data_IF_730346159462
#
_entry.id   IF_730346159462
#
_cell.length_a   1.000
_cell.length_b   1.000
_cell.length_c   1.000
_cell.angle_alpha   90.00
_cell.angle_beta   90.00
_cell.angle_gamma   90.00
#
_symmetry.space_group_name_H-M   'P 1'
#
loop_
_entity.id
_entity.type
_entity.pdbx_description
1 polymer ?
#
# COMPACT_ATOMS: atom_id res chain seq x y z
N UNK A 1 -6.76 -5.36 -0.04
CA UNK A 1 -5.28 -5.43 -0.12
C UNK A 1 -4.89 -4.17 -1.04
N UNK A 2 -3.97 -3.29 -1.20
CA UNK A 2 -3.52 -2.29 -1.38
C UNK A 2 -1.85 -2.37 -1.44
N UNK A 3 -1.06 -2.60 -2.53
CA UNK A 3 -0.20 -2.91 -2.43
C UNK A 3 0.90 -3.26 -3.70
N UNK A 4 1.83 -3.70 -4.05
CA UNK A 4 3.13 -4.26 -4.63
C UNK A 4 2.74 -5.43 -5.39
N UNK A 5 4.03 -6.20 -5.37
CA UNK A 5 4.52 -7.86 -5.86
C UNK A 5 4.13 -8.77 -4.80
N UNK A 6 4.49 -8.12 -3.45
CA UNK A 6 4.08 -8.79 -2.04
C UNK A 6 2.44 -8.83 -2.03
N UNK A 7 1.91 -7.72 -2.18
CA UNK A 7 0.18 -8.00 -2.40
C UNK A 7 -0.25 -8.82 -3.52
N UNK A 8 0.22 -8.80 -4.27
CA UNK A 8 -0.17 -9.57 -5.65
C UNK A 8 0.35 -11.06 -5.24
N UNK A 9 1.20 -11.19 -4.87
CA UNK A 9 1.66 -13.26 -4.81
C UNK A 9 0.80 -13.81 -3.39
N UNK A 10 -0.01 -12.79 -2.38
CA UNK A 10 -0.71 -13.40 -1.50
C UNK A 10 -1.96 -13.64 -2.12
N UNK A 11 -2.02 -14.98 -1.70
CA UNK A 11 -3.66 -15.98 -1.55
C UNK A 11 -4.67 -15.20 -0.48
N UNK A 12 -4.97 -14.00 -0.87
CA UNK A 12 -5.81 -13.57 0.28
C UNK A 12 -6.81 -14.33 0.28
N UNK A 13 -7.36 -14.76 -0.29
CA UNK A 13 -8.68 -15.27 -0.47
C UNK A 13 -8.45 -16.84 0.66
N UNK A 14 -7.77 -17.71 0.48
CA UNK A 14 -7.08 -18.97 0.91
C UNK A 14 -6.70 -18.08 2.74
N UNK A 15 -6.46 -17.05 2.77
CA UNK A 15 -5.74 -17.07 4.14
C UNK A 15 -7.11 -16.38 5.11
N UNK A 16 -8.16 -15.60 4.15
CA UNK A 16 -9.59 -14.93 5.00
C UNK A 16 -10.79 -15.30 4.28
N UNK A 17 -11.21 -16.79 3.96
CA UNK A 17 -11.80 -17.66 3.53
C UNK A 17 -13.80 -16.93 3.45
N UNK A 18 -13.63 -16.29 4.90
CA UNK A 18 -15.08 -16.07 4.88
C UNK A 18 -15.19 -14.40 4.35
N UNK A 19 -14.17 -13.55 3.84
CA UNK A 19 -14.03 -12.52 3.80
C UNK A 19 -14.03 -12.20 2.13
N UNK A 20 -14.65 -11.07 1.25
CA UNK A 20 -14.42 -10.43 -0.09
C UNK A 20 -12.97 -10.08 0.29
N UNK A 21 -12.09 -10.07 -0.35
CA UNK A 21 -11.05 -9.20 -0.65
C UNK A 21 -10.70 -8.89 -2.22
N UNK A 22 -10.82 -7.45 -2.04
CA UNK A 22 -10.24 -7.08 -3.53
C UNK A 22 -8.88 -6.48 -3.09
N UNK A 23 -7.70 -7.09 -4.36
CA UNK A 23 -6.54 -6.66 -5.11
C UNK A 23 -6.28 -5.46 -5.90
N UNK A 24 -5.67 -4.30 -5.07
CA UNK A 24 -4.87 -3.78 -6.01
C UNK A 24 -3.99 -3.44 -5.82
N UNK A 25 -2.59 -4.32 -6.77
CA UNK A 25 -1.74 -4.43 -7.07
C UNK A 25 -0.86 -4.19 -8.24
N UNK A 26 0.33 -3.36 -7.80
CA UNK A 26 1.04 -2.75 -8.65
C UNK A 26 0.86 -0.66 -8.74
N UNK A 27 0.50 -0.22 -7.72
CA UNK A 27 0.38 0.51 -7.15
C UNK A 27 0.69 2.44 -7.78
N UNK A 28 1.09 2.51 -8.95
CA UNK A 28 1.36 3.42 -9.99
C UNK A 28 0.01 3.43 -11.30
N UNK A 29 -0.70 2.61 -11.37
CA UNK A 29 -2.10 2.48 -11.38
C UNK A 29 -3.62 3.40 -10.57
N UNK A 30 -3.31 4.67 -10.51
CA UNK A 30 -4.21 5.82 -10.20
C UNK A 30 -5.06 5.35 -8.82
N UNK A 31 -4.74 6.26 -8.39
CA UNK A 31 -5.25 6.81 -6.97
C UNK A 31 -6.53 6.42 -6.87
N UNK A 32 -7.31 7.14 -8.24
CA UNK A 32 -8.81 6.97 -8.62
C UNK A 32 -9.83 5.58 -8.73
N UNK A 33 -8.99 4.38 -8.88
CA UNK A 33 -9.73 3.18 -8.95
C UNK A 33 -9.28 2.89 -7.22
N UNK A 34 -8.66 3.07 -6.12
CA UNK A 34 -8.61 3.07 -4.89
C UNK A 34 -9.84 3.41 -4.32
N UNK A 35 -9.76 4.62 -4.63
CA UNK A 35 -11.12 5.37 -4.47
C UNK A 35 -12.79 4.94 -4.91
N UNK A 36 -12.83 4.52 -5.92
CA UNK A 36 -14.28 3.32 -6.61
C UNK A 36 -14.32 1.83 -6.30
N UNK A 37 -13.21 1.42 -5.08
CA UNK A 37 -13.50 -0.11 -4.75
C UNK A 37 -14.44 0.54 -3.18
N UNK A 38 -15.75 -0.34 -3.17
CA UNK A 38 -16.18 -0.20 -1.75
C UNK A 38 -16.02 -0.86 -0.75
N UNK A 39 -14.64 -0.91 -0.24
CA UNK A 39 -14.08 -1.97 0.77
C UNK A 39 -13.90 -0.72 1.72
N UNK A 40 -14.83 -1.04 3.25
CA UNK A 40 -14.57 0.01 4.12
C UNK A 40 -13.23 0.30 5.15
N UNK A 41 -12.49 -1.18 4.85
CA UNK A 41 -11.29 -0.99 4.93
C UNK A 41 -10.06 -1.47 4.13
N UNK A 42 -8.96 -0.44 4.41
CA UNK A 42 -8.12 -0.63 3.35
C UNK A 42 -6.85 -1.14 4.10
N UNK A 43 -6.07 -2.56 3.83
CA UNK A 43 -4.79 -2.81 3.92
C UNK A 43 -3.55 -2.41 3.40
N UNK A 44 -2.66 -1.33 3.25
CA UNK A 44 -1.85 -0.77 2.95
C UNK A 44 -0.52 -1.74 3.07
N UNK A 45 0.29 -1.82 2.17
CA UNK A 45 1.41 -2.78 2.18
C UNK A 45 2.17 -2.12 0.45
N UNK A 46 2.95 -1.03 0.50
CA UNK A 46 4.00 -0.19 0.29
C UNK A 46 4.77 -0.17 0.51
N UNK A 47 6.10 0.64 -0.36
CA UNK A 47 7.14 1.45 0.17
C UNK A 47 8.20 0.39 -0.06
N UNK A 48 8.28 -0.88 0.12
CA UNK A 48 9.33 -1.74 -0.55
C UNK A 48 10.22 -1.64 -1.68
N UNK A 49 9.61 -1.68 -2.89
CA UNK A 49 10.05 -1.44 -4.17
C UNK A 49 11.05 0.82 -3.96
N UNK A 50 10.14 1.23 -3.26
CA UNK A 50 10.33 3.17 -3.50
C UNK A 50 12.09 2.75 -2.49
N UNK A 51 11.84 2.33 -1.99
CA UNK A 51 13.57 2.03 -0.92
C UNK A 51 14.50 0.96 -2.09
N UNK A 52 13.79 0.16 -3.08
CA UNK A 52 15.02 -0.45 -3.64
C UNK A 52 15.41 0.25 -4.94
N UNK A 53 14.66 1.48 -5.22
CA UNK A 53 15.31 2.21 -6.60
C UNK A 53 16.06 3.43 -5.99
N UNK A 54 15.60 4.25 -4.35
CA UNK A 54 15.81 5.27 -3.90
C UNK A 54 15.90 5.65 -2.65
N UNK A 55 16.65 5.80 -2.09
CA UNK A 55 17.07 5.78 -0.34
C UNK A 55 16.41 7.33 0.12
N UNK A 56 15.84 7.96 -0.73
CA UNK A 56 14.68 9.29 -0.25
C UNK A 56 13.52 8.89 0.85
N UNK A 57 13.65 8.98 2.06
CA UNK A 57 12.46 8.99 2.96
C UNK A 57 11.41 9.96 2.88
N UNK A 58 11.83 11.01 2.36
CA UNK A 58 10.76 12.19 2.04
C UNK A 58 9.97 11.90 0.78
N UNK A 59 10.46 11.49 -0.27
CA UNK A 59 9.93 11.20 -1.30
C UNK A 59 8.72 9.92 -0.88
N UNK A 60 9.76 8.63 -0.41
CA UNK A 60 8.32 7.52 0.18
C UNK A 60 7.47 8.19 1.02
N UNK A 61 8.02 9.06 2.08
CA UNK A 61 6.62 9.40 2.93
C UNK A 61 5.93 10.42 2.13
N UNK A 62 6.00 10.80 1.31
CA UNK A 62 4.97 11.78 0.47
C UNK A 62 4.11 11.18 -0.39
N UNK A 63 4.83 10.39 -0.82
CA UNK A 63 3.95 8.85 -1.81
C UNK A 63 2.72 8.03 -1.00
N UNK A 64 2.70 7.90 0.07
CA UNK A 64 2.54 6.80 1.33
C UNK A 64 1.07 8.15 1.52
N UNK A 65 1.88 8.63 2.54
CA UNK A 65 0.61 9.98 2.36
C UNK A 65 -0.39 10.61 1.12
N UNK A 66 -0.59 10.51 0.20
CA UNK A 66 -0.73 10.70 -1.17
C UNK A 66 -2.07 9.55 -1.11
N UNK A 67 -1.25 8.17 -1.36
CA UNK A 67 -1.99 7.10 -1.16
C UNK A 67 -3.32 7.38 -0.17
N UNK A 68 -2.82 6.86 1.12
CA UNK A 68 -3.98 7.65 2.71
C UNK A 68 -4.74 8.16 2.24
N UNK A 69 -4.49 9.66 1.90
CA UNK A 69 -4.99 10.23 1.56
C UNK A 69 -6.69 10.01 0.88
N UNK A 70 -6.10 9.23 -0.47
CA UNK A 70 -7.04 8.96 -1.63
C UNK A 70 -7.95 7.68 -1.40
N UNK A 71 -7.25 6.98 -0.15
CA UNK A 71 -8.40 6.00 0.40
C UNK A 71 -9.75 6.59 1.35
N UNK A 72 -9.77 7.98 2.01
CA UNK A 72 -10.80 8.57 2.52
C UNK A 72 -11.72 8.03 1.89
N UNK A 73 -12.92 7.93 2.46
CA UNK A 73 -12.83 8.38 4.16
C UNK A 73 -12.72 6.91 4.87
N UNK A 74 -12.02 5.79 4.05
CA UNK A 74 -11.71 4.08 4.34
C UNK A 74 -11.25 4.08 5.78
N UNK A 75 -11.47 2.79 6.60
CA UNK A 75 -10.40 3.05 7.85
C UNK A 75 -8.74 1.80 6.80
N UNK A 76 -7.65 2.61 7.21
CA UNK A 76 -6.58 2.67 6.77
C UNK A 76 -5.78 1.70 7.63
N UNK A 77 -4.97 0.22 7.21
CA UNK A 77 -4.24 -0.12 8.33
C UNK A 77 -2.90 -0.57 7.40
N UNK A 78 -2.02 0.08 7.88
CA UNK A 78 -0.16 0.22 7.35
C UNK A 78 0.00 -0.95 7.74
N UNK A 79 0.27 -2.10 7.32
CA UNK A 79 0.97 -3.46 7.44
C UNK A 79 2.51 -3.24 7.58
N UNK A 80 3.30 -2.46 6.93
CA UNK A 80 4.39 -2.53 7.40
C UNK A 80 5.16 -1.11 6.91
N UNK A 81 6.25 -0.14 7.69
CA UNK A 81 6.93 0.51 7.69
C UNK A 81 8.46 -0.14 7.70
N UNK A 82 9.20 0.80 6.87
CA UNK A 82 10.33 0.27 6.63
C UNK A 82 11.56 0.94 7.29
N UNK A 83 11.74 0.89 8.47
CA UNK A 83 12.79 1.74 8.98
C UNK A 83 14.28 1.81 8.27
N UNK A 84 14.63 2.91 7.90
CA UNK A 84 15.31 3.62 6.89
C UNK A 84 16.31 4.64 8.09
N UNK A 85 17.60 4.15 8.41
CA UNK A 85 18.60 4.95 9.20
C UNK A 85 18.84 6.30 8.38
N UNK A 86 18.54 7.29 8.82
CA UNK A 86 18.83 8.73 8.46
C UNK A 86 20.49 9.02 7.58
N UNK A 87 21.54 8.36 8.05
CA UNK A 87 23.11 8.30 7.22
C UNK A 87 22.69 8.12 5.92
N UNK A 88 22.45 9.19 5.41
CA UNK A 88 23.41 9.81 4.23
C UNK A 88 24.78 10.22 4.70
N UNK A 89 25.76 9.62 3.35
CA UNK A 89 26.98 9.36 3.36
C UNK A 89 27.50 10.85 3.43
#
# INVERSE_FOLDING_TARGET
MVGDSLTEMGDWDAIFPDYRIDNAAGLLARTDELARVNAPIAFVMIGTNDFAVSPNVDQAFERYTKVINALAPKCVIVQSTLFRNARHP
#
